data_IF_807420340438
#
_entry.id   IF_807420340438
#
_cell.length_a   1.000
_cell.length_b   1.000
_cell.length_c   1.000
_cell.angle_alpha   90.00
_cell.angle_beta   90.00
_cell.angle_gamma   90.00
#
_symmetry.space_group_name_H-M   'P 1'
#
loop_
_entity.id
_entity.type
_entity.pdbx_description
1 polymer ?
#
# COMPACT_ATOMS: atom_id res chain seq x y z
N UNK A 1 -16.72 -4.64 -7.98
CA UNK A 1 -15.50 -4.98 -8.00
C UNK A 1 -14.69 -3.37 -7.56
N UNK A 2 -13.30 -3.60 -7.09
CA UNK A 2 -12.71 -2.18 -7.25
C UNK A 2 -12.23 -2.50 -8.33
N UNK A 3 -11.97 -1.50 -9.54
CA UNK A 3 -10.41 -1.39 -10.37
C UNK A 3 -9.21 -1.56 -9.33
N UNK A 4 -8.27 -2.03 -10.03
CA UNK A 4 -6.80 -1.92 -9.73
C UNK A 4 -6.34 -0.65 -9.81
N UNK A 5 -5.45 -0.39 -8.81
CA UNK A 5 -4.72 1.09 -8.72
C UNK A 5 -3.83 1.33 -10.16
N UNK A 6 -3.06 0.71 -10.27
CA UNK A 6 -2.09 0.71 -11.53
C UNK A 6 -2.70 -0.23 -12.37
N UNK A 7 -2.13 0.14 -14.28
CA UNK A 7 -2.37 -0.62 -14.84
C UNK A 7 -0.80 -0.85 -15.74
N UNK A 8 -0.86 -1.56 -16.97
CA UNK A 8 0.44 -1.46 -17.59
C UNK A 8 1.31 -0.53 -17.47
N UNK A 9 0.29 0.03 -18.23
CA UNK A 9 1.52 1.51 -18.30
C UNK A 9 1.95 2.16 -17.11
N UNK A 10 0.94 2.47 -15.54
CA UNK A 10 2.04 2.77 -14.73
C UNK A 10 2.73 1.82 -14.43
N UNK A 11 2.66 0.54 -13.89
CA UNK A 11 4.10 -0.28 -13.91
C UNK A 11 5.29 -0.42 -14.61
N UNK A 12 5.02 0.19 -15.62
CA UNK A 12 6.26 0.34 -16.54
C UNK A 12 7.00 1.69 -16.68
N UNK A 13 6.06 2.60 -16.01
CA UNK A 13 6.63 3.82 -16.18
C UNK A 13 6.92 4.09 -14.50
N UNK A 14 6.75 3.67 -13.46
CA UNK A 14 7.28 3.34 -12.46
C UNK A 14 8.23 2.98 -12.08
N UNK A 15 8.58 1.25 -12.58
CA UNK A 15 9.66 0.63 -12.49
C UNK A 15 10.92 1.47 -13.76
N UNK A 16 10.59 2.13 -14.58
CA UNK A 16 11.47 2.98 -15.44
C UNK A 16 12.05 4.03 -14.38
N UNK A 17 11.00 5.31 -14.25
CA UNK A 17 11.30 6.21 -13.20
C UNK A 17 12.14 5.82 -12.22
N UNK A 18 11.68 4.71 -11.55
CA UNK A 18 12.56 3.96 -10.08
C UNK A 18 14.13 3.90 -10.58
N UNK A 19 13.76 2.78 -11.65
CA UNK A 19 15.36 2.83 -12.06
C UNK A 19 16.20 3.79 -12.31
N UNK A 20 15.64 5.44 -12.91
CA UNK A 20 16.60 6.45 -12.99
C UNK A 20 16.08 6.24 -14.74
N UNK A 21 15.85 5.82 -15.67
CA UNK A 21 16.05 5.48 -16.69
C UNK A 21 15.55 6.54 -17.76
N UNK A 22 15.82 6.99 -18.43
CA UNK A 22 14.84 8.02 -20.02
C UNK A 22 14.03 7.21 -20.71
N UNK A 23 13.22 7.44 -21.09
CA UNK A 23 12.40 6.98 -21.93
C UNK A 23 13.40 6.20 -23.50
N UNK A 24 13.78 7.58 -23.48
CA UNK A 24 14.83 7.19 -25.09
C UNK A 24 15.76 5.93 -24.65
N UNK A 25 16.55 5.87 -23.31
CA UNK A 25 16.95 4.38 -22.85
C UNK A 25 16.68 3.10 -22.84
N UNK A 26 15.35 3.52 -22.11
CA UNK A 26 14.13 2.67 -22.58
C UNK A 26 14.06 1.83 -23.63
N UNK A 27 13.64 2.51 -24.42
CA UNK A 27 13.21 2.41 -26.21
C UNK A 27 14.49 1.62 -26.31
N UNK A 28 15.64 2.73 -26.44
CA UNK A 28 16.90 1.49 -27.21
C UNK A 28 17.25 0.44 -26.55
N UNK A 29 16.94 -0.19 -25.60
CA UNK A 29 17.47 -1.33 -25.25
C UNK A 29 16.44 -2.68 -25.29
N UNK A 30 15.15 -2.11 -25.60
CA UNK A 30 14.02 -2.87 -25.51
C UNK A 30 13.80 -2.99 -27.44
N UNK A 31 14.75 -1.92 -28.10
CA UNK A 31 14.46 -2.16 -29.79
C UNK A 31 13.02 -1.44 -30.03
N UNK A 32 12.13 -0.34 -29.11
CA UNK A 32 11.03 0.39 -29.65
C UNK A 32 11.69 1.26 -29.75
N UNK A 33 10.75 2.41 -30.15
CA UNK A 33 10.64 3.55 -30.57
C UNK A 33 10.33 4.48 -29.04
N UNK A 34 11.10 5.77 -28.70
CA UNK A 34 10.25 6.60 -27.74
C UNK A 34 8.83 6.64 -27.75
N UNK A 35 8.25 7.10 -28.84
CA UNK A 35 6.93 7.18 -29.59
C UNK A 35 5.93 6.01 -28.81
N UNK A 36 6.57 4.33 -28.96
CA UNK A 36 5.82 2.98 -28.48
C UNK A 36 6.06 3.48 -26.76
N UNK A 37 7.04 3.40 -26.54
CA UNK A 37 7.20 3.18 -24.97
C UNK A 37 6.30 4.28 -24.15
N UNK A 38 6.01 6.02 -24.68
CA UNK A 38 5.61 6.72 -24.15
C UNK A 38 3.67 6.32 -24.14
N UNK A 39 3.66 5.78 -25.76
CA UNK A 39 2.25 5.61 -25.78
C UNK A 39 1.54 4.62 -24.91
N UNK A 40 2.30 3.50 -24.03
CA UNK A 40 2.09 2.38 -23.41
C UNK A 40 1.70 2.95 -22.16
N UNK A 41 3.33 3.94 -21.75
CA UNK A 41 3.42 4.64 -20.50
C UNK A 41 1.51 5.18 -20.51
N UNK A 42 0.97 6.15 -21.36
CA UNK A 42 -0.39 6.74 -21.22
C UNK A 42 -1.38 6.16 -21.72
N UNK A 43 -1.67 4.79 -21.95
CA UNK A 43 -2.35 4.09 -22.36
C UNK A 43 -2.88 3.86 -23.87
N UNK A 44 -2.22 4.91 -24.38
CA UNK A 44 -2.82 4.77 -26.11
C UNK A 44 -2.24 4.26 -27.07
N UNK A 45 -1.82 3.39 -26.47
CA UNK A 45 -1.33 1.94 -27.42
C UNK A 45 -1.21 0.52 -26.01
N UNK A 46 -1.94 -0.27 -26.76
CA UNK A 46 -1.38 -1.67 -26.34
C UNK A 46 -0.01 -2.44 -27.05
N UNK A 47 0.22 -2.79 -25.72
CA UNK A 47 1.51 -3.35 -26.68
C UNK A 47 1.43 -5.04 -26.99
N UNK A 48 2.13 -5.63 -27.96
CA UNK A 48 2.45 -7.00 -28.13
C UNK A 48 3.11 -7.46 -26.95
N UNK A 49 2.76 -9.09 -26.77
CA UNK A 49 3.54 -9.62 -25.93
C UNK A 49 4.90 -9.78 -25.94
N UNK A 50 5.82 -9.60 -27.74
CA UNK A 50 6.80 -9.78 -27.55
C UNK A 50 7.51 -8.61 -26.91
N UNK A 51 6.71 -7.12 -27.19
CA UNK A 51 6.73 -5.97 -26.74
C UNK A 51 6.94 -5.68 -25.20
N UNK A 52 5.81 -6.20 -24.46
CA UNK A 52 6.13 -7.74 -23.09
C UNK A 52 6.93 -7.73 -22.84
N UNK A 53 7.62 -8.56 -23.58
CA UNK A 53 8.83 -9.57 -23.14
C UNK A 53 9.73 -8.57 -22.82
N UNK A 54 10.02 -7.45 -23.92
CA UNK A 54 11.46 -7.11 -24.13
C UNK A 54 11.24 -6.31 -22.98
N UNK A 55 10.64 -5.29 -22.42
CA UNK A 55 10.27 -4.23 -21.36
C UNK A 55 10.48 -5.37 -20.45
N UNK A 56 9.99 -6.29 -19.80
CA UNK A 56 10.08 -6.99 -18.54
C UNK A 56 11.84 -7.37 -18.73
N UNK A 57 12.10 -7.35 -19.55
CA UNK A 57 13.35 -7.63 -19.23
C UNK A 57 14.20 -6.61 -19.00
N UNK A 58 14.02 -5.56 -19.83
CA UNK A 58 14.46 -3.89 -19.33
C UNK A 58 14.55 -3.57 -18.04
N UNK A 59 12.89 -3.77 -17.86
CA UNK A 59 12.96 -3.17 -16.43
C UNK A 59 12.84 -3.74 -15.29
N UNK A 60 13.42 -4.59 -15.35
CA UNK A 60 13.57 -6.04 -14.57
C UNK A 60 12.04 -6.73 -13.37
N UNK A 61 11.79 -6.51 -14.39
CA UNK A 61 9.74 -6.97 -14.23
C UNK A 61 9.96 -8.50 -14.43
N UNK A 62 8.76 -8.90 -13.39
CA UNK A 62 8.15 -10.64 -14.38
C UNK A 62 7.11 -10.42 -15.36
N UNK A 63 7.97 -11.33 -16.34
CA UNK A 63 7.27 -10.70 -17.75
C UNK A 63 5.85 -11.62 -17.68
N UNK A 64 5.50 -12.86 -17.09
CA UNK A 64 3.91 -13.38 -17.23
C UNK A 64 3.07 -12.78 -16.14
N UNK A 65 3.33 -11.99 -15.31
CA UNK A 65 2.66 -11.26 -14.33
C UNK A 65 2.24 -9.64 -15.43
N UNK A 66 3.64 -9.18 -15.99
CA UNK A 66 3.57 -7.93 -17.08
C UNK A 66 2.33 -8.13 -17.93
N UNK A 67 2.49 -9.25 -18.35
CA UNK A 67 1.54 -9.99 -19.45
C UNK A 67 0.14 -10.06 -19.39
N UNK A 68 0.07 -10.48 -18.03
CA UNK A 68 -1.30 -10.71 -17.27
C UNK A 68 -2.36 -9.05 -17.70
N UNK A 69 -1.49 -7.84 -16.98
CA UNK A 69 -1.71 -6.64 -16.73
C UNK A 69 -2.33 -6.18 -18.07
N UNK A 70 -1.03 -6.28 -19.11
CA UNK A 70 -1.12 -5.97 -20.63
C UNK A 70 -2.68 -6.46 -21.20
N UNK A 71 -3.04 -7.80 -20.68
CA UNK A 71 -4.40 -8.36 -21.39
C UNK A 71 -5.41 -8.54 -20.56
N UNK A 72 -5.06 -7.44 -19.55
CA UNK A 72 -6.66 -7.33 -18.82
C UNK A 72 -6.43 -8.74 -17.62
N UNK A 73 -6.03 -9.67 -17.64
CA UNK A 73 -6.60 -10.44 -16.95
C UNK A 73 -6.42 -10.99 -15.59
N UNK A 74 -5.62 -9.61 -15.04
CA UNK A 74 -5.44 -10.07 -13.16
C UNK A 74 -6.87 -9.28 -12.73
N UNK A 75 -7.76 -10.42 -11.89
CA UNK A 75 -8.26 -9.44 -10.91
C UNK A 75 -8.08 -9.55 -9.78
N UNK A 76 -8.56 -8.53 -8.27
CA UNK A 76 -8.07 -8.33 -7.29
C UNK A 76 -9.92 -8.81 -6.60
N UNK A 77 -10.11 -9.61 -5.90
CA UNK A 77 -11.55 -10.02 -5.64
C UNK A 77 -11.89 -8.68 -4.62
N UNK A 78 -11.06 -8.35 -3.74
CA UNK A 78 -11.18 -7.50 -3.12
C UNK A 78 -12.23 -7.38 -1.68
N UNK A 79 -12.62 -8.57 -1.58
CA UNK A 79 -13.43 -9.44 -0.69
C UNK A 79 -14.91 -9.54 -0.67
N UNK A 80 -15.37 -9.78 0.41
CA UNK A 80 -15.20 -10.10 1.78
C UNK A 80 -13.99 -10.92 2.15
N UNK A 81 -12.73 -10.30 2.74
CA UNK A 81 -11.85 -10.97 3.53
C UNK A 81 -11.92 -11.44 4.97
N UNK A 82 -11.91 -12.30 5.46
CA UNK A 82 -11.57 -13.39 6.50
C UNK A 82 -10.66 -12.97 7.26
N UNK A 83 -10.76 -12.74 8.28
CA UNK A 83 -8.87 -12.67 9.06
C UNK A 83 -9.16 -12.77 10.64
N UNK A 84 -9.60 -14.49 11.04
CA UNK A 84 -10.32 -14.62 12.28
C UNK A 84 -11.44 -13.39 12.70
N UNK A 85 -11.07 -12.99 13.62
CA UNK A 85 -12.21 -11.96 14.26
C UNK A 85 -11.93 -10.82 13.82
N UNK A 86 -10.63 -10.33 12.95
CA UNK A 86 -10.56 -9.18 13.04
C UNK A 86 -11.87 -8.37 11.50
N UNK A 87 -12.13 -7.53 12.11
CA UNK A 87 -13.29 -6.85 11.49
C UNK A 87 -12.66 -5.65 10.97
N UNK A 88 -12.95 -5.14 9.51
CA UNK A 88 -12.10 -4.49 8.79
C UNK A 88 -13.00 -3.48 8.34
N UNK A 89 -13.26 -2.03 8.59
CA UNK A 89 -14.08 -0.94 7.41
C UNK A 89 -13.16 -0.08 6.95
N UNK A 90 -13.77 0.20 5.35
CA UNK A 90 -12.95 1.48 4.78
C UNK A 90 -13.58 2.40 4.38
N UNK A 91 -13.47 2.97 4.74
CA UNK A 91 -13.83 4.51 3.81
C UNK A 91 -12.51 5.21 3.13
N UNK A 92 -13.06 5.35 1.70
CA UNK A 92 -12.29 6.04 0.66
C UNK A 92 -12.63 7.60 0.59
N UNK A 93 -11.32 8.12 0.67
CA UNK A 93 -11.11 9.88 0.66
C UNK A 93 -11.70 10.25 -0.35
N UNK A 94 -11.09 11.75 -0.90
CA UNK A 94 -11.40 12.28 -1.83
C UNK A 94 -10.06 12.02 -2.64
N UNK A 95 -9.09 12.09 -2.02
CA UNK A 95 -7.55 11.60 -2.85
C UNK A 95 -7.61 9.46 -2.79
N UNK A 96 -8.75 9.05 -3.32
CA UNK A 96 -9.08 8.02 -3.19
C UNK A 96 -8.60 6.73 -2.99
N UNK A 97 -7.92 7.56 -1.79
CA UNK A 97 -6.94 6.67 -0.66
C UNK A 97 -7.80 6.09 0.58
N UNK A 98 -7.25 4.94 1.12
CA UNK A 98 -8.16 3.89 2.06
C UNK A 98 -8.02 4.42 3.34
N UNK A 99 -9.09 5.56 4.14
CA UNK A 99 -8.67 4.67 5.70
C UNK A 99 -9.64 3.64 5.86
N UNK A 100 -8.77 3.10 7.18
CA UNK A 100 -9.96 1.65 7.30
C UNK A 100 -9.68 1.89 9.18
N UNK A 101 -10.89 1.36 9.78
CA UNK A 101 -11.13 1.03 10.95
C UNK A 101 -11.09 -0.48 11.04
N UNK A 102 -10.30 -1.02 11.84
CA UNK A 102 -9.27 -2.10 12.31
C UNK A 102 -9.74 -2.35 14.04
N UNK A 103 -10.39 -3.53 13.79
CA UNK A 103 -10.22 -4.05 15.23
C UNK A 103 -10.87 -5.70 15.52
N UNK A 104 -11.54 -5.79 16.66
CA UNK A 104 -12.15 -6.73 17.06
C UNK A 104 -13.79 -6.44 16.98
N UNK A 105 -14.49 -7.67 17.02
CA UNK A 105 -16.11 -6.43 17.65
C UNK A 105 -16.70 -6.09 18.54
N UNK A 106 -17.29 -5.07 18.42
CA UNK A 106 -17.13 -4.45 20.16
C UNK A 106 -16.56 -3.85 21.04
N UNK A 107 -15.01 -3.54 20.41
CA UNK A 107 -13.57 -3.56 21.66
C UNK A 107 -12.88 -2.15 20.92
N UNK A 108 -11.39 -2.22 21.44
CA UNK A 108 -10.92 -1.40 20.80
C UNK A 108 -10.41 -1.68 19.69
N UNK A 109 -10.58 -0.33 18.89
CA UNK A 109 -9.47 -0.26 17.35
C UNK A 109 -8.84 0.64 17.45
N UNK A 110 -8.25 0.59 15.85
CA UNK A 110 -7.17 1.82 14.88
C UNK A 110 -7.44 2.20 14.38
N UNK A 111 -7.80 3.30 13.81
CA UNK A 111 -7.72 4.15 12.59
C UNK A 111 -5.97 4.32 11.64
N UNK A 112 -6.61 3.76 10.36
CA UNK A 112 -5.12 3.70 9.55
C UNK A 112 -5.07 4.52 8.73
N UNK A 113 -4.68 5.56 8.35
CA UNK A 113 -4.11 6.20 7.02
C UNK A 113 -5.64 7.37 7.12
N UNK A 114 -5.83 8.17 8.04
CA UNK A 114 -7.25 8.97 7.93
C UNK A 114 -7.32 10.04 6.75
N UNK A 115 -6.75 9.44 5.97
CA UNK A 115 -6.27 10.12 4.28
C UNK A 115 -6.60 11.58 4.96
N UNK A 116 -7.66 12.24 4.16
CA UNK A 116 -8.23 13.82 4.64
C UNK A 116 -9.01 14.18 5.58
N UNK A 117 -9.33 15.40 5.66
CA UNK A 117 -10.42 15.77 6.76
C UNK A 117 -11.76 15.33 6.21
N UNK A 118 -12.34 14.90 5.08
CA UNK A 118 -13.40 14.60 5.39
C UNK A 118 -14.42 13.29 5.51
N UNK A 119 -13.21 11.91 5.34
CA UNK A 119 -13.33 11.08 6.33
C UNK A 119 -13.86 11.13 7.31
N UNK A 120 -13.29 11.75 8.02
CA UNK A 120 -13.01 11.78 9.97
C UNK A 120 -14.54 11.57 10.08
N UNK A 121 -15.77 12.04 10.05
CA UNK A 121 -17.03 12.08 10.68
C UNK A 121 -17.52 10.84 9.77
N UNK A 122 -16.78 10.44 8.50
CA UNK A 122 -17.65 8.86 8.19
C UNK A 122 -16.89 7.64 9.50
N UNK A 123 -15.95 7.46 9.49
CA UNK A 123 -15.00 7.21 10.17
C UNK A 123 -15.45 6.79 11.97
N UNK A 124 -15.60 7.92 12.32
CA UNK A 124 -15.64 8.24 13.88
C UNK A 124 -17.70 7.58 13.86
N UNK A 125 -18.36 8.12 12.71
CA UNK A 125 -19.87 7.27 12.95
C UNK A 125 -19.51 6.30 12.79
N UNK A 126 -18.97 5.45 11.97
CA UNK A 126 -18.68 3.85 11.35
C UNK A 126 -18.36 3.26 12.82
N UNK A 127 -17.07 3.93 13.71
CA UNK A 127 -16.78 3.56 15.09
C UNK A 127 -17.58 3.44 15.92
N UNK A 128 -18.73 4.08 16.27
CA UNK A 128 -19.82 4.47 16.98
C UNK A 128 -21.06 3.26 16.98
N UNK A 129 -21.36 3.37 15.08
CA UNK A 129 -22.34 2.64 15.15
C UNK A 129 -21.71 1.27 15.04
N UNK A 130 -20.42 0.45 15.05
CA UNK A 130 -20.32 -0.58 15.54
C UNK A 130 -19.71 -1.28 17.03
N UNK A 131 -20.02 -0.05 17.84
CA UNK A 131 -19.67 -0.18 19.43
C UNK A 131 -18.28 -0.41 19.33
N UNK A 132 -17.31 0.54 18.48
CA UNK A 132 -16.24 0.50 18.36
C UNK A 132 -15.41 1.61 18.95
N UNK A 133 -14.77 1.37 19.81
CA UNK A 133 -13.83 2.30 20.54
C UNK A 133 -12.25 3.30 19.90
N UNK A 134 -11.76 3.66 19.28
CA UNK A 134 -10.74 4.05 18.35
C UNK A 134 -9.80 4.46 19.87
N UNK A 135 -8.36 4.07 19.80
CA UNK A 135 -7.84 3.89 20.45
C UNK A 135 -6.17 4.08 19.97
N UNK A 136 -6.16 4.31 18.80
CA UNK A 136 -4.92 4.28 18.17
C UNK A 136 -5.02 5.33 16.51
N UNK A 137 -3.81 6.05 16.20
CA UNK A 137 -4.56 6.29 14.96
C UNK A 137 -3.12 5.36 14.33
N UNK A 138 -2.84 4.91 13.09
CA UNK A 138 -1.76 4.60 12.88
C UNK A 138 -1.57 4.73 11.57
N UNK A 139 -0.18 5.47 11.01
CA UNK A 139 0.33 6.18 9.83
C UNK A 139 1.00 5.20 9.14
N UNK A 140 0.67 4.79 7.77
CA UNK A 140 1.53 4.30 7.34
C UNK A 140 3.05 4.65 6.33
N UNK A 141 2.84 5.97 5.75
CA UNK A 141 3.40 6.80 5.49
C UNK A 141 3.15 8.08 5.65
N UNK A 142 4.50 9.38 4.75
CA UNK A 142 3.68 10.75 5.16
C UNK A 142 3.81 11.61 4.02
N UNK A 143 2.85 10.38 3.10
CA UNK A 143 1.94 11.56 2.39
C UNK A 143 0.49 12.32 2.58
N UNK A 144 0.05 13.14 2.04
CA UNK A 144 -1.19 14.14 2.32
C UNK A 144 -1.88 13.81 2.43
N UNK A 145 -2.20 12.41 1.65
CA UNK A 145 -3.81 11.46 1.09
C UNK A 145 -3.81 10.69 1.84
N UNK A 146 -2.67 10.56 2.90
CA UNK A 146 -3.11 9.07 4.35
C UNK A 146 -2.80 10.32 5.57
N UNK A 147 -1.99 11.58 5.53
CA UNK A 147 -1.95 11.77 6.80
C UNK A 147 -2.79 13.34 7.16
N UNK A 148 -3.59 14.11 6.22
CA UNK A 148 -4.22 14.91 5.91
C UNK A 148 -5.14 14.94 7.29
N UNK A 149 -5.96 14.00 7.10
CA UNK A 149 -6.68 14.12 8.68
C UNK A 149 -6.43 13.16 9.76
N UNK A 150 -5.06 13.24 10.12
CA UNK A 150 -4.53 12.41 10.91
C UNK A 150 -4.84 13.61 12.51
N UNK A 151 -4.68 14.88 11.73
CA UNK A 151 -4.45 16.18 13.66
C UNK A 151 -6.20 16.16 13.91
N UNK A 152 -6.62 16.86 12.86
CA UNK A 152 -8.34 16.46 13.04
C UNK A 152 -8.97 15.28 14.07
N UNK A 153 -8.86 14.32 13.37
CA UNK A 153 -9.22 12.61 14.78
C UNK A 153 -8.38 12.92 15.74
N UNK A 154 -7.12 13.03 15.59
CA UNK A 154 -6.13 13.43 16.94
C UNK A 154 -7.09 14.20 17.80
N UNK A 155 -7.36 15.37 17.22
CA UNK A 155 -7.90 16.39 18.24
C UNK A 155 -9.17 16.01 18.61
N UNK A 156 -10.55 15.32 17.93
CA UNK A 156 -11.21 14.61 18.34
C UNK A 156 -11.77 13.28 19.48
N UNK A 157 -10.46 12.83 18.98
CA UNK A 157 -10.28 11.34 20.10
C UNK A 157 -9.54 11.33 20.96
N UNK A 158 -8.21 12.20 21.10
CA UNK A 158 -7.39 12.08 22.26
C UNK A 158 -6.46 10.81 22.37
N UNK A 159 -6.68 10.28 21.25
CA UNK A 159 -5.28 8.89 20.96
C UNK A 159 -4.42 9.36 20.51
N UNK A 160 -2.83 8.23 20.68
CA UNK A 160 -1.85 8.50 20.04
C UNK A 160 -2.01 8.03 18.65
N UNK A 161 -0.92 9.14 18.20
CA UNK A 161 -0.63 8.81 16.36
C UNK A 161 0.52 7.73 16.59
N UNK A 162 0.57 6.37 15.93
CA UNK A 162 1.66 5.86 15.60
C UNK A 162 2.45 6.18 14.04
N UNK A 163 3.55 6.52 14.41
CA UNK A 163 3.78 6.84 12.74
C UNK A 163 5.93 6.41 12.89
N UNK A 164 6.30 5.99 11.46
CA UNK A 164 7.76 6.05 11.56
C UNK A 164 8.77 7.31 11.61
N UNK A 165 9.66 7.68 12.65
CA UNK A 165 10.21 8.50 12.49
C UNK A 165 10.80 9.67 11.32
N UNK A 166 11.00 8.45 10.59
CA UNK A 166 11.95 9.14 8.79
C UNK A 166 10.36 10.28 8.28
N UNK A 167 9.15 9.73 8.62
CA UNK A 167 7.81 10.48 8.09
C UNK A 167 7.12 11.46 9.05
N UNK A 168 7.74 11.05 10.28
CA UNK A 168 7.46 12.04 11.51
C UNK A 168 6.72 13.53 11.65
N UNK A 169 7.65 14.15 10.16
CA UNK A 169 6.77 15.79 9.97
C UNK A 169 6.27 15.94 8.94
N UNK A 170 5.30 14.74 8.73
CA UNK A 170 4.34 14.72 7.60
C UNK A 170 2.76 15.18 8.25
N UNK A 171 3.05 14.55 9.96
CA UNK A 171 1.83 14.80 11.15
C UNK A 171 2.07 16.63 11.64
N UNK A 172 2.72 17.45 10.92
CA UNK A 172 2.54 18.58 12.12
C UNK A 172 1.22 18.91 12.31
N UNK A 173 1.27 19.33 14.09
CA UNK A 173 0.18 19.84 14.44
C UNK A 173 -0.66 18.76 15.38
N UNK A 174 0.21 17.76 15.35
CA UNK A 174 0.18 16.36 16.22
C UNK A 174 0.84 16.88 17.59
N UNK A 175 0.28 17.08 18.41
CA UNK A 175 0.98 17.61 19.97
C UNK A 175 2.09 16.26 19.91
N UNK A 176 3.19 16.52 20.67
CA UNK A 176 4.21 15.93 21.38
C UNK A 176 3.99 14.69 21.56
N UNK A 177 3.24 14.95 23.21
CA UNK A 177 2.67 13.85 23.95
C UNK A 177 1.71 12.67 23.42
N UNK A 178 1.36 12.91 22.02
CA UNK A 178 0.42 12.36 21.39
C UNK A 178 1.09 11.80 20.02
N UNK A 179 2.27 12.29 19.53
CA UNK A 179 3.02 11.70 18.66
C UNK A 179 4.15 10.42 18.87
N UNK A 180 3.89 9.34 18.99
CA UNK A 180 4.74 8.14 19.11
C UNK A 180 5.04 7.67 18.08
N UNK A 181 6.75 8.03 17.95
CA UNK A 181 7.34 7.56 16.39
C UNK A 181 8.18 6.24 17.00
N UNK A 182 8.51 5.62 15.72
CA UNK A 182 9.38 4.19 15.80
C UNK A 182 10.40 4.11 14.81
N UNK A 183 11.48 3.39 14.50
CA UNK A 183 12.20 3.74 14.01
C UNK A 183 12.42 1.97 12.95
N UNK A 184 13.35 1.55 12.47
CA UNK A 184 13.23 0.63 11.27
C UNK A 184 13.51 -0.48 11.82
N UNK A 185 13.60 -1.20 13.54
CA UNK A 185 13.21 -2.26 13.87
C UNK A 185 11.83 -2.29 14.28
N UNK A 186 10.97 -1.25 14.01
CA UNK A 186 9.38 -1.35 14.14
C UNK A 186 8.95 -1.51 15.46
N UNK A 187 7.57 -1.50 15.49
CA UNK A 187 6.68 -1.64 17.18
C UNK A 187 5.79 -2.66 16.86
N UNK A 188 5.59 -3.48 18.60
CA UNK A 188 4.41 -3.94 18.22
C UNK A 188 3.06 -2.66 19.44
N UNK A 189 1.94 -2.90 18.80
CA UNK A 189 1.04 -2.06 19.20
C UNK A 189 0.11 -3.01 19.50
N UNK A 190 -0.02 -3.12 20.80
CA UNK A 190 -1.13 -3.70 22.03
C UNK A 190 -3.01 -3.03 21.19
N UNK A 191 -3.75 -3.28 20.74
CA UNK A 191 -4.97 -3.04 20.90
C UNK A 191 -5.76 -4.17 21.05
N UNK A 192 -6.51 -3.97 22.92
CA UNK A 192 -7.13 -5.22 23.14
C UNK A 192 -6.45 -6.56 22.98
N UNK A 193 -5.52 -6.57 23.05
CA UNK A 193 -5.32 -8.26 22.95
C UNK A 193 -4.69 -8.60 20.94
N UNK A 194 -5.13 -8.08 20.52
CA UNK A 194 -4.41 -7.68 19.09
C UNK A 194 -2.75 -7.40 18.64
N UNK A 195 -1.97 -8.10 18.46
CA UNK A 195 -0.84 -7.89 18.67
C UNK A 195 -0.74 -7.27 16.89
N UNK A 196 -0.48 -6.22 17.11
CA UNK A 196 -0.22 -5.51 15.62
C UNK A 196 1.36 -5.12 15.70
N UNK A 197 2.44 -5.29 14.61
CA UNK A 197 3.47 -5.26 14.16
C UNK A 197 3.39 -4.39 13.26
N UNK A 198 4.10 -3.00 13.60
CA UNK A 198 4.32 -2.28 12.18
C UNK A 198 5.96 -3.18 11.79
N UNK A 199 5.89 -3.41 10.73
CA UNK A 199 6.50 -3.81 9.85
C UNK A 199 7.59 -2.42 8.96
N UNK A 200 8.48 -2.08 9.37
CA UNK A 200 8.82 -0.92 8.28
C UNK A 200 8.73 -1.42 6.99
N UNK A 201 8.52 -1.08 5.58
CA UNK A 201 8.85 -1.36 4.36
C UNK A 201 8.89 -0.17 3.53
N UNK A 202 9.93 0.58 3.85
CA UNK A 202 11.15 1.72 3.20
C UNK A 202 10.98 1.52 1.80
N UNK A 203 10.70 2.64 0.94
CA UNK A 203 10.89 2.35 -0.75
C UNK A 203 10.33 3.87 -0.87
N UNK A 204 8.86 3.86 -0.82
CA UNK A 204 8.01 4.70 -1.40
C UNK A 204 7.95 6.06 -0.61
N UNK A 205 8.10 5.91 0.85
CA UNK A 205 8.65 7.02 1.39
C UNK A 205 9.79 6.02 2.23
N UNK A 206 10.87 6.93 3.16
CA UNK A 206 11.81 6.41 3.89
C UNK A 206 11.07 5.63 5.39
N UNK A 207 9.91 6.43 5.57
CA UNK A 207 8.99 5.58 6.97
C UNK A 207 8.18 4.90 6.40
N UNK A 208 8.03 4.39 5.51
CA UNK A 208 6.58 3.77 4.99
C UNK A 208 7.09 2.27 5.75
N UNK A 209 5.72 2.24 6.54
CA UNK A 209 5.31 0.77 7.51
C UNK A 209 4.04 0.22 6.98
N UNK A 210 3.86 -0.85 6.60
CA UNK A 210 3.18 -2.28 7.02
C UNK A 210 2.58 -2.10 8.21
N UNK A 211 1.21 -2.25 8.36
CA UNK A 211 0.96 -2.33 10.14
C UNK A 211 0.37 -4.19 9.83
N UNK A 212 1.26 -5.24 10.28
CA UNK A 212 0.10 -6.50 10.53
C UNK A 212 0.18 -6.95 11.53
N UNK A 213 -1.17 -7.56 11.33
CA UNK A 213 -1.81 -8.59 12.24
C UNK A 213 -1.90 -10.01 11.95
N UNK A 214 -1.58 -10.77 12.90
CA UNK A 214 -1.29 -12.51 12.86
C UNK A 214 -2.85 -12.79 14.54
N UNK A 215 -3.46 -13.49 13.29
CA UNK A 215 -4.31 -14.93 14.23
C UNK A 215 -4.33 -16.40 13.36
N UNK A 216 -3.31 -17.07 14.51
CA UNK A 216 -3.33 -18.47 14.21
C UNK A 216 -2.46 -18.29 12.51
N UNK A 217 -3.08 -19.21 11.81
CA UNK A 217 -2.12 -19.16 10.28
C UNK A 217 -2.70 -17.95 9.30
N UNK A 218 -3.49 -17.32 9.64
CA UNK A 218 -4.10 -15.70 8.88
C UNK A 218 -3.07 -15.09 9.26
N UNK A 219 -3.43 -14.00 8.42
CA UNK A 219 -2.85 -12.45 8.47
C UNK A 219 -3.51 -11.43 8.07
N UNK A 220 -3.32 -10.17 8.13
CA UNK A 220 -4.00 -9.00 7.84
C UNK A 220 -2.68 -7.73 7.52
N UNK A 221 -2.51 -7.00 6.47
CA UNK A 221 -1.34 -6.26 6.27
C UNK A 221 -1.49 -4.88 5.91
N UNK A 222 -1.95 -3.99 6.60
CA UNK A 222 -1.98 -2.77 5.89
C UNK A 222 -1.08 -1.97 5.18
N UNK A 223 -0.86 -1.92 4.25
CA UNK A 223 0.40 -1.28 3.22
C UNK A 223 0.62 -0.07 2.98
N UNK A 224 -0.44 0.52 2.98
CA UNK A 224 -0.58 1.78 2.58
C UNK A 224 0.18 1.95 0.90
N UNK A 225 0.86 2.66 0.61
CA UNK A 225 1.43 2.56 -0.98
C UNK A 225 3.02 2.09 -0.98
N UNK A 226 3.15 1.01 -0.01
CA UNK A 226 4.42 -0.07 -0.48
C UNK A 226 3.83 -1.19 -1.05
N UNK A 227 2.85 -1.37 -1.27
CA UNK A 227 2.27 -2.55 -2.40
C UNK A 227 0.76 -2.26 -2.51
N UNK A 228 0.24 -2.50 -4.08
CA UNK A 228 -1.05 -2.09 -4.38
C UNK A 228 -1.23 -3.41 -5.50
N UNK A 229 -2.66 -4.00 -5.32
CA UNK A 229 -2.68 -5.27 -6.10
C UNK A 229 -2.03 -5.35 -7.74
N UNK A 230 -1.38 -5.98 -7.65
CA UNK A 230 -0.86 -6.16 -9.00
C UNK A 230 0.25 -5.45 -9.23
N UNK A 231 0.97 -4.48 -8.43
CA UNK A 231 1.70 -3.47 -8.52
C UNK A 231 2.59 -2.40 -7.09
N UNK A 232 3.28 -1.38 -7.42
CA UNK A 232 3.51 -0.97 -6.16
C UNK A 232 3.25 0.59 -6.26
N UNK A 233 3.46 1.29 -5.18
CA UNK A 233 3.91 2.60 -5.13
C UNK A 233 4.61 2.86 -5.96
N UNK A 234 5.10 4.32 -6.23
CA UNK A 234 5.99 4.50 -7.04
C UNK A 234 7.63 5.48 -5.62
N UNK A 235 8.62 5.12 -6.26
CA UNK A 235 10.19 4.86 -5.45
C UNK A 235 10.99 5.37 -6.27
N UNK A 236 11.00 6.55 -6.43
CA UNK A 236 12.20 7.00 -7.14
C UNK A 236 13.41 7.38 -6.77
N UNK A 237 13.62 7.82 -5.42
CA UNK A 237 14.68 7.42 -4.04
C UNK A 237 15.01 6.91 -3.25
N UNK A 238 14.22 5.62 -3.64
CA UNK A 238 14.12 4.47 -2.67
C UNK A 238 14.28 3.24 -3.24
N UNK A 239 13.97 3.06 -4.59
CA UNK A 239 13.48 1.65 -5.81
C UNK A 239 13.91 0.28 -4.93
N UNK A 240 15.33 0.63 -4.70
CA UNK A 240 16.08 -0.55 -4.40
C UNK A 240 15.48 -0.88 -3.14
N UNK A 241 15.72 -0.55 -2.40
CA UNK A 241 14.82 -0.38 -0.93
C UNK A 241 13.59 -1.02 -0.98
N UNK A 242 13.06 0.06 -1.87
CA UNK A 242 11.31 -0.69 -2.15
C UNK A 242 10.88 -1.85 -2.67
N UNK A 243 12.02 -2.25 -3.74
CA UNK A 243 11.64 -3.70 -4.15
C UNK A 243 12.65 -4.77 -3.08
N UNK A 244 13.71 -4.14 -2.37
CA UNK A 244 13.57 -5.03 -1.43
C UNK A 244 12.61 -5.28 0.28
N UNK A 245 11.96 -4.31 0.29
CA UNK A 245 10.95 -4.28 1.03
C UNK A 245 9.54 -5.47 0.77
N UNK A 246 9.05 -5.13 -0.67
CA UNK A 246 8.06 -6.02 -1.51
C UNK A 246 8.72 -7.27 -1.17
N UNK A 247 10.00 -8.03 -1.74
CA UNK A 247 10.72 -9.28 -2.23
C UNK A 247 10.62 -9.91 -0.61
N UNK A 248 11.36 -9.17 0.10
CA UNK A 248 12.64 -9.71 1.42
C UNK A 248 11.78 -9.85 2.51
N UNK A 249 10.40 -9.02 2.69
CA UNK A 249 9.91 -8.18 4.05
C UNK A 249 7.76 -9.29 3.46
N UNK A 250 7.60 -8.33 2.37
CA UNK A 250 5.73 -8.54 2.32
C UNK A 250 5.62 -10.17 1.97
N UNK A 251 6.62 -10.49 0.95
CA UNK A 251 6.87 -11.81 0.09
C UNK A 251 6.86 -12.83 0.93
N UNK A 252 7.38 -12.35 2.73
CA UNK A 252 7.71 -13.52 3.57
C UNK A 252 6.80 -13.54 4.20
N UNK A 253 6.04 -13.07 4.19
CA UNK A 253 4.70 -12.96 4.92
C UNK A 253 4.00 -14.31 4.61
N UNK A 254 3.16 -15.16 5.00
CA UNK A 254 2.10 -16.59 4.96
C UNK A 254 1.63 -16.19 3.58
N UNK A 255 1.07 -17.09 2.63
CA UNK A 255 0.29 -16.60 1.34
C UNK A 255 -1.10 -15.99 0.95
N UNK A 256 -1.34 -16.61 2.61
CA UNK A 256 -2.79 -16.00 3.02
C UNK A 256 -3.35 -14.98 3.58
N UNK A 257 -2.41 -14.32 3.80
CA UNK A 257 -1.90 -13.10 4.30
C UNK A 257 -2.94 -11.97 3.79
N UNK A 258 -3.87 -11.44 3.78
CA UNK A 258 -4.27 -11.13 2.74
C UNK A 258 -3.82 -8.65 2.99
N UNK A 259 -3.81 -8.32 1.88
CA UNK A 259 -3.28 -6.91 2.13
C UNK A 259 -4.22 -6.01 1.13
N UNK A 260 -4.15 -5.67 2.73
CA UNK A 260 -4.83 -3.99 2.74
C UNK A 260 -4.13 -3.01 2.00
N UNK A 261 -4.02 -2.17 0.57
CA UNK A 261 -3.03 -1.20 0.20
C UNK A 261 -4.29 0.25 0.48
N UNK A 262 -3.24 1.03 0.67
CA UNK A 262 -3.50 2.60 0.51
C UNK A 262 -4.88 3.10 -0.40
N UNK A 263 -4.70 2.54 -1.85
CA UNK A 263 -5.71 2.81 -2.97
C UNK A 263 -5.58 1.45 -3.61
N UNK A 264 -6.56 1.08 -4.43
CA UNK A 264 -7.36 -0.16 -5.05
C UNK A 264 -7.81 -0.85 -4.11
N UNK A 265 -7.96 -2.27 -4.91
CA UNK A 265 -8.72 -3.29 -4.01
C UNK A 265 -7.34 -4.16 -2.87
N UNK A 266 -8.04 -4.73 -2.17
CA UNK A 266 -7.19 -5.94 -1.37
C UNK A 266 -6.78 -7.03 -2.46
N UNK A 267 -5.53 -7.81 -1.87
CA UNK A 267 -5.48 -8.76 -2.22
C UNK A 267 -4.21 -9.79 -1.35
N UNK A 268 -3.61 -10.64 -1.37
CA UNK A 268 -3.35 -11.40 -0.80
C UNK A 268 -1.63 -11.94 -1.04
N UNK A 269 -1.10 -12.26 -0.53
CA UNK A 269 0.71 -12.18 -0.72
C UNK A 269 0.85 -13.23 -1.35
N UNK A 270 -0.20 -14.40 -1.27
CA UNK A 270 0.34 -15.76 -2.09
C UNK A 270 -0.43 -14.36 -4.13
N UNK A 271 -0.99 -14.10 -4.51
CA UNK A 271 -1.75 -13.41 -5.56
C UNK A 271 -0.51 -12.68 -5.45
N UNK A 272 0.25 -11.71 -5.29
CA UNK A 272 0.92 -10.91 -5.43
C UNK A 272 2.25 -11.62 -5.76
N UNK A 273 2.62 -12.69 -4.98
CA UNK A 273 3.97 -13.59 -5.02
C UNK A 273 3.85 -13.52 -6.89
N UNK A 274 2.53 -14.12 -7.04
CA UNK A 274 2.02 -15.00 -8.93
C UNK A 274 1.93 -14.00 -9.62
N UNK A 275 1.24 -12.50 -9.62
CA UNK A 275 0.83 -11.59 -10.55
C UNK A 275 1.54 -10.21 -10.09
N UNK A 276 1.78 -9.85 -9.20
CA UNK A 276 2.68 -8.71 -9.17
C UNK A 276 3.95 -8.42 -10.12
N UNK A 277 4.11 -7.98 -11.14
CA UNK A 277 5.26 -7.29 -12.04
C UNK A 277 6.30 -7.22 -10.90
N UNK A 278 6.94 -6.56 -10.20
CA UNK A 278 8.27 -6.37 -9.66
C UNK A 278 8.21 -7.83 -8.61
N UNK A 279 7.59 -8.22 -8.28
CA UNK A 279 8.18 -9.57 -7.38
C UNK A 279 8.90 -10.85 -8.34
N UNK A 280 9.88 -11.44 -7.35
CA UNK A 280 11.29 -12.33 -8.47
C UNK A 280 10.25 -13.13 -9.45
N UNK A 281 10.88 -13.89 -10.49
CA UNK A 281 10.06 -14.49 -11.50
C UNK A 281 10.23 -16.17 -10.41
#
# INVERSE_FOLDING_TARGET
MIALEDEFGDVIRKARSGLGLEVASVAAACGLTERDVKSMEVYTRRPSDLEVDRLASTLGLRASALRALASETISAPDGPWQVGDLTVHRETTHYPSHCYLIGLPGGACAIVDPGDNDVVDAIANAARQSGKHPVAILVTHGHHDHTGGVVALQKALGVPVHIHEADAASVEGVPASALQTFDDEGIHVAIEGLSWRALPTPGHTAGSTTFVFTSGSAGAGFCGDTLFAGSAGSARAGYDRHLESLRKRLATLPPKTVLYPGHGPATTVGDECVHNPFFPA
#
